data_IF_868697390189
#
_entry.id   IF_868697390189
#
_cell.length_a   1.000
_cell.length_b   1.000
_cell.length_c   1.000
_cell.angle_alpha   90.00
_cell.angle_beta   90.00
_cell.angle_gamma   90.00
#
_symmetry.space_group_name_H-M   'P 1'
#
loop_
_entity.id
_entity.type
_entity.pdbx_description
1 polymer ?
#
# COMPACT_ATOMS: atom_id res chain seq x y z
N UNK A 1 -24.02 -2.00 -1.16
CA UNK A 1 -23.04 -2.61 -1.33
C UNK A 1 -21.86 -3.01 -1.10
N UNK A 2 -21.16 -4.07 -1.08
CA UNK A 2 -19.89 -4.15 0.20
C UNK A 2 -18.92 -3.22 -0.17
N UNK A 3 -18.40 -3.20 -2.05
CA UNK A 3 -17.13 -2.07 -1.92
C UNK A 3 -17.66 -0.63 -1.73
N UNK A 4 -18.73 -0.47 -1.69
CA UNK A 4 -19.20 1.22 -1.06
C UNK A 4 -18.82 1.52 0.47
N UNK A 5 -19.28 0.19 1.17
CA UNK A 5 -19.77 0.46 2.83
C UNK A 5 -18.28 0.15 2.99
N UNK A 6 -16.93 -0.79 2.32
CA UNK A 6 -16.16 -0.89 2.61
C UNK A 6 -15.30 0.57 2.47
N UNK A 7 -14.67 1.20 1.29
CA UNK A 7 -14.39 2.44 1.31
C UNK A 7 -15.24 3.81 2.33
N UNK A 8 -16.54 3.76 2.27
CA UNK A 8 -16.76 5.12 3.21
C UNK A 8 -16.80 4.36 4.69
N UNK A 9 -16.72 3.40 5.09
CA UNK A 9 -16.38 2.73 6.73
C UNK A 9 -15.26 2.71 7.09
N UNK A 10 -14.36 1.87 6.40
CA UNK A 10 -13.16 1.47 6.61
C UNK A 10 -11.89 2.93 5.96
N UNK A 11 -11.78 3.72 5.24
CA UNK A 11 -10.93 4.17 4.79
C UNK A 11 -11.22 5.29 6.00
N UNK A 12 -9.85 5.88 5.99
CA UNK A 12 -9.74 7.51 6.94
C UNK A 12 -10.22 8.71 6.53
N UNK A 13 -9.89 8.65 5.12
CA UNK A 13 -10.82 9.42 4.41
C UNK A 13 -11.53 9.60 2.84
N UNK A 14 -12.63 9.19 3.16
CA UNK A 14 -13.46 8.30 1.90
C UNK A 14 -13.73 9.26 1.12
N UNK A 15 -13.84 10.60 1.23
CA UNK A 15 -14.49 11.90 0.62
C UNK A 15 -13.78 12.22 -0.53
N UNK A 16 -12.30 12.07 -0.17
CA UNK A 16 -11.05 12.27 -0.65
C UNK A 16 -10.82 11.51 -1.92
N UNK A 17 -11.19 10.10 -1.25
CA UNK A 17 -11.39 8.83 -2.48
C UNK A 17 -12.65 8.71 -3.35
N UNK A 18 -13.70 9.27 -3.18
CA UNK A 18 -14.62 9.43 -3.79
C UNK A 18 -14.77 10.42 -4.21
N UNK A 19 -14.43 11.32 -4.25
CA UNK A 19 -14.25 12.56 -5.00
C UNK A 19 -16.02 13.28 -5.51
N UNK A 20 -16.07 13.30 -6.42
CA UNK A 20 -17.41 13.23 -7.36
C UNK A 20 -18.29 12.46 -7.22
N UNK A 21 -18.26 11.21 -6.80
CA UNK A 21 -19.05 10.07 -7.33
C UNK A 21 -18.19 8.99 -7.74
N UNK A 22 -18.78 7.98 -7.60
CA UNK A 22 -18.06 6.73 -8.12
C UNK A 22 -19.05 6.27 -9.25
N UNK A 23 -18.54 6.15 -10.69
CA UNK A 23 -18.77 5.13 -11.74
C UNK A 23 -18.98 3.88 -11.66
N UNK A 24 -18.03 3.47 -10.96
CA UNK A 24 -17.48 1.77 -10.96
C UNK A 24 -16.39 1.30 -10.37
N UNK A 25 -16.40 0.20 -9.97
CA UNK A 25 -15.19 -0.38 -9.05
C UNK A 25 -14.51 -1.67 -10.05
N UNK A 26 -13.07 -1.62 -9.93
CA UNK A 26 -12.52 -2.57 -10.64
C UNK A 26 -11.62 -3.26 -10.29
N UNK A 27 -10.81 -4.70 -10.86
CA UNK A 27 -9.93 -4.88 -9.87
C UNK A 27 -8.85 -5.59 -11.13
N UNK A 28 -7.84 -4.58 -10.59
CA UNK A 28 -6.35 -4.65 -11.74
C UNK A 28 -5.59 -5.04 -10.38
N UNK A 29 -4.31 -5.41 -11.14
CA UNK A 29 -3.34 -5.85 -10.42
C UNK A 29 -2.03 -4.39 -10.32
N UNK A 30 -2.16 -4.05 -8.77
CA UNK A 30 -1.02 -2.71 -8.51
C UNK A 30 0.19 -2.95 -9.27
N UNK A 31 0.41 -1.81 -10.08
CA UNK A 31 2.14 -1.48 -10.56
C UNK A 31 3.08 -1.85 -9.73
N UNK A 32 3.07 -1.21 -8.53
CA UNK A 32 4.25 -1.64 -7.48
C UNK A 32 3.89 -2.88 -6.60
N UNK A 33 2.89 -2.93 -6.11
CA UNK A 33 2.75 -4.54 -5.06
C UNK A 33 2.67 -5.88 -5.80
N UNK A 34 2.34 -5.44 -7.51
CA UNK A 34 1.87 -6.54 -8.26
C UNK A 34 0.78 -7.83 -7.65
N UNK A 35 -0.06 -6.69 -6.52
CA UNK A 35 -1.32 -7.71 -5.99
C UNK A 35 -2.56 -7.32 -7.05
N UNK A 36 -3.74 -8.24 -6.59
CA UNK A 36 -4.84 -7.69 -7.07
C UNK A 36 -5.05 -6.71 -5.96
N UNK A 37 -5.39 -5.30 -6.41
CA UNK A 37 -6.67 -4.09 -5.87
C UNK A 37 -7.49 -3.58 -6.37
N UNK A 38 -8.47 -3.34 -5.48
CA UNK A 38 -9.94 -2.42 -5.78
C UNK A 38 -9.70 -1.24 -6.36
N UNK A 39 -9.64 -0.71 -7.79
CA UNK A 39 -9.61 0.38 -8.22
C UNK A 39 -11.10 1.31 -8.05
N UNK A 40 -11.07 2.41 -7.81
CA UNK A 40 -12.78 2.95 -7.57
C UNK A 40 -12.44 3.95 -9.07
N UNK A 41 -13.59 4.26 -10.21
CA UNK A 41 -13.34 4.64 -11.19
C UNK A 41 -14.09 5.94 -10.66
N UNK A 42 -14.00 7.35 -10.82
CA UNK A 42 -14.92 7.96 -10.45
C UNK A 42 -15.48 9.07 -11.58
N UNK A 43 -16.40 9.61 -11.83
CA UNK A 43 -17.67 9.96 -13.23
C UNK A 43 -16.48 10.60 -14.05
N UNK A 44 -15.35 11.37 -13.34
CA UNK A 44 -14.85 12.13 -14.42
C UNK A 44 -13.51 10.83 -14.92
N UNK A 45 -13.92 9.95 -15.26
CA UNK A 45 -12.90 8.86 -15.47
C UNK A 45 -11.26 8.55 -14.63
N UNK A 46 -11.17 9.29 -13.76
CA UNK A 46 -10.07 8.94 -12.85
C UNK A 46 -10.40 7.85 -12.28
N UNK A 47 -9.29 7.35 -11.86
CA UNK A 47 -9.04 5.99 -10.96
C UNK A 47 -7.99 6.32 -9.75
N UNK A 48 -8.58 5.68 -8.70
CA UNK A 48 -7.74 5.74 -7.46
C UNK A 48 -8.03 4.31 -6.89
N UNK A 49 -6.92 3.57 -6.07
CA UNK A 49 -6.96 2.79 -5.58
C UNK A 49 -7.30 2.61 -4.17
N UNK A 50 -8.01 1.27 -3.26
CA UNK A 50 -7.73 1.52 -2.11
C UNK A 50 -7.82 0.27 -1.54
N UNK A 51 -6.84 0.29 -0.26
CA UNK A 51 -6.44 -1.71 0.04
C UNK A 51 -7.71 -1.98 0.67
N UNK A 52 -8.25 -3.02 0.41
CA UNK A 52 -8.99 -3.69 1.06
C UNK A 52 -8.98 -4.29 2.00
N UNK A 53 -7.63 -4.88 3.11
CA UNK A 53 -7.13 -5.10 4.14
C UNK A 53 -6.71 -3.98 5.14
N UNK A 54 -6.35 -3.08 4.78
CA UNK A 54 -6.85 -1.92 5.52
C UNK A 54 -8.14 -1.32 5.99
N UNK A 55 -9.04 -1.52 4.92
CA UNK A 55 -10.91 -1.19 4.99
C UNK A 55 -10.74 -1.90 5.90
N UNK A 56 -10.93 -2.92 5.69
CA UNK A 56 -11.60 -4.57 6.37
C UNK A 56 -10.54 -4.10 8.44
N UNK A 57 -9.66 -3.53 8.50
CA UNK A 57 -8.92 -3.97 9.70
C UNK A 57 -9.34 -2.41 11.02
N UNK A 58 -9.77 -1.90 10.13
CA UNK A 58 -10.52 -0.90 10.60
C UNK A 58 -11.64 -0.56 11.27
N UNK A 59 -12.83 -1.47 10.01
CA UNK A 59 -14.12 -1.88 10.61
C UNK A 59 -14.07 -2.84 11.82
N UNK A 60 -13.36 -3.85 11.76
CA UNK A 60 -13.09 -5.17 12.03
C UNK A 60 -11.51 -5.47 11.91
N UNK A 61 -11.08 -5.37 13.25
CA UNK A 61 -9.76 -5.76 13.15
C UNK A 61 -9.02 -7.40 13.10
N UNK A 62 -8.54 -7.01 12.33
CA UNK A 62 -7.81 -8.59 11.64
C UNK A 62 -6.83 -8.98 12.47
N UNK A 63 -6.87 -10.28 12.57
CA UNK A 63 -5.87 -10.93 13.23
C UNK A 63 -4.54 -10.63 13.09
N UNK A 64 -3.41 -11.19 13.66
CA UNK A 64 -1.98 -9.85 13.62
C UNK A 64 -1.69 -10.87 12.42
N UNK A 65 -2.02 -12.73 11.91
CA UNK A 65 -1.22 -12.34 11.18
C UNK A 65 -1.79 -12.74 9.58
N UNK A 66 -2.48 -11.90 9.80
CA UNK A 66 -3.46 -10.97 8.58
C UNK A 66 -2.78 -10.01 8.25
N UNK A 67 -2.61 -8.75 8.90
CA UNK A 67 -2.10 -7.68 9.37
C UNK A 67 -0.61 -7.76 8.36
N UNK A 68 -0.57 -6.43 7.22
CA UNK A 68 0.57 -6.29 5.90
C UNK A 68 1.71 -6.00 7.09
N UNK A 69 3.37 -6.42 7.16
CA UNK A 69 4.21 -6.41 8.50
C UNK A 69 4.88 -4.62 7.88
N UNK A 70 4.33 -3.88 8.71
CA UNK A 70 4.57 -2.37 8.79
C UNK A 70 3.20 -1.50 8.87
N UNK A 71 2.36 -2.39 9.05
CA UNK A 71 1.02 -1.74 9.48
C UNK A 71 1.17 -0.64 10.65
N UNK A 72 1.79 -0.75 11.24
CA UNK A 72 1.48 -0.32 13.07
C UNK A 72 1.14 1.31 12.25
N UNK A 73 0.13 1.79 13.30
CA UNK A 73 -0.81 3.16 12.59
C UNK A 73 0.35 4.39 12.47
N UNK A 74 -0.63 5.53 12.35
CA UNK A 74 0.34 6.53 11.76
C UNK A 74 0.91 7.02 10.40
N UNK A 75 -0.21 7.42 9.42
CA UNK A 75 0.10 7.43 8.03
C UNK A 75 1.16 8.48 7.49
N UNK A 76 1.87 7.86 6.49
CA UNK A 76 2.94 9.06 5.68
C UNK A 76 2.18 8.46 4.14
N UNK A 77 1.77 9.73 3.35
CA UNK A 77 1.70 9.10 1.92
C UNK A 77 2.69 9.41 1.28
N UNK A 78 3.04 8.66 0.13
CA UNK A 78 3.72 9.05 -1.18
C UNK A 78 5.20 8.44 -1.37
N UNK A 79 5.43 7.91 -2.50
CA UNK A 79 6.93 7.90 -2.83
C UNK A 79 7.33 6.30 -2.59
N UNK A 80 7.77 5.45 -3.76
CA UNK A 80 8.55 4.81 -4.09
C UNK A 80 9.90 5.41 -3.90
N UNK A 81 11.02 4.29 -3.75
CA UNK A 81 12.39 3.89 -4.04
C UNK A 81 12.83 2.92 -3.39
N UNK A 82 12.91 1.59 -3.10
CA UNK A 82 13.84 1.31 -4.59
C UNK A 82 15.54 0.55 -3.92
N UNK A 83 15.04 -0.83 -3.77
CA UNK A 83 16.60 -1.31 -3.64
C UNK A 83 17.56 -1.66 -2.78
N UNK A 84 18.18 -2.25 -1.99
CA UNK A 84 18.49 -3.81 -2.49
C UNK A 84 19.34 -4.53 -1.57
N UNK A 85 19.06 -6.02 -1.74
CA UNK A 85 19.89 -7.04 -1.14
C UNK A 85 21.51 -7.04 -2.18
N UNK A 86 22.27 -7.36 -1.20
CA UNK A 86 23.41 -8.60 -1.95
C UNK A 86 24.84 -7.63 -0.30
N UNK A 87 25.24 -8.71 -0.33
CA UNK A 87 26.22 -10.22 0.10
C UNK A 87 27.30 -9.89 -0.54
N UNK A 88 28.19 -10.66 -0.16
CA UNK A 88 30.09 -10.52 -0.51
C UNK A 88 31.02 -10.57 1.00
N UNK A 89 31.48 -12.00 0.01
CA UNK A 89 32.28 -12.54 1.01
C UNK A 89 33.88 -11.86 0.50
N UNK A 90 34.70 -11.90 0.91
CA UNK A 90 36.22 -11.68 0.38
C UNK A 90 37.15 -10.19 0.69
N UNK A 91 38.04 -10.01 1.22
CA UNK A 91 39.27 -10.81 1.30
C UNK A 91 40.47 -9.65 0.54
N UNK A 92 41.55 -9.61 1.70
CA UNK A 92 42.86 -9.54 1.25
C UNK A 92 42.90 -7.42 0.93
N UNK A 93 44.70 -7.44 1.77
CA UNK A 93 45.19 -6.04 1.46
C UNK A 93 45.37 -5.20 2.08
N UNK A 94 46.10 -4.77 2.64
CA UNK A 94 47.25 -3.15 3.21
C UNK A 94 46.12 -2.53 3.72
N UNK A 95 47.22 -1.24 4.66
CA UNK A 95 48.49 -1.85 4.84
C UNK A 95 48.73 -0.50 6.08
N UNK A 96 49.57 -0.80 7.56
CA UNK A 96 49.42 -0.09 8.59
C UNK A 96 50.54 -0.02 8.65
N UNK A 97 51.44 1.36 8.01
CA UNK A 97 52.47 2.15 8.32
C UNK A 97 53.00 1.71 9.62
N UNK A 98 54.59 1.50 9.84
CA UNK A 98 55.11 1.98 10.94
C UNK A 98 56.77 1.18 10.94
N UNK A 99 57.42 2.55 11.04
CA UNK A 99 59.15 2.26 10.85
C UNK A 99 59.89 1.37 10.09
#
# INVERSE_FOLDING_TARGET
>A
MVLLDLIKKGHTEPDNKIGGGIKAFQVRTHPMWKSRCFFLVREDDTADDFSYRKCVDHILPLPENMKTPGSNGNGHGGGGRGGGRRGGRGGGRGGRFRR
#
